data_IF_677501491259
#
_entry.id   IF_677501491259
#
_cell.length_a   1.000
_cell.length_b   1.000
_cell.length_c   1.000
_cell.angle_alpha   90.00
_cell.angle_beta   90.00
_cell.angle_gamma   90.00
#
_symmetry.space_group_name_H-M   'P 1'
#
loop_
_entity.id
_entity.type
_entity.pdbx_description
1 polymer ?
#
# COMPACT_ATOMS: atom_id res chain seq x y z
N UNK A 1 -11.06 7.66 -2.70
CA UNK A 1 -10.15 6.91 -2.10
C UNK A 1 -9.81 5.38 -2.76
N UNK A 2 -8.48 5.05 -2.29
CA UNK A 2 -8.67 3.86 -2.47
C UNK A 2 -7.60 3.14 -1.31
N UNK A 3 -8.08 1.80 -0.54
CA UNK A 3 -7.09 0.94 0.16
C UNK A 3 -6.04 0.16 -0.54
N UNK A 4 -4.61 0.02 0.08
CA UNK A 4 -3.74 -0.70 -0.57
C UNK A 4 -3.19 -1.29 0.40
N UNK A 5 -2.17 -2.18 0.26
CA UNK A 5 -1.03 -3.38 0.89
C UNK A 5 -0.16 -2.97 0.33
N UNK A 6 1.61 -2.57 1.22
CA UNK A 6 2.68 -3.30 0.93
C UNK A 6 3.20 -4.36 0.92
N UNK A 7 3.14 -4.88 -0.39
CA UNK A 7 4.04 -6.83 -0.77
C UNK A 7 5.13 -6.63 -0.19
N UNK A 8 5.68 -6.94 0.64
CA UNK A 8 7.18 -7.10 0.62
C UNK A 8 8.00 -7.79 0.10
N UNK A 9 8.19 -8.31 -0.78
CA UNK A 9 8.93 -9.81 -1.89
C UNK A 9 10.34 -10.32 -1.04
N UNK A 10 11.19 -9.49 -0.89
CA UNK A 10 12.55 -9.21 -0.11
C UNK A 10 13.10 -8.74 1.36
N UNK A 11 12.72 -9.29 2.55
CA UNK A 11 13.40 -8.72 3.73
C UNK A 11 15.11 -9.08 3.46
N UNK A 12 15.42 -7.66 3.19
CA UNK A 12 17.32 -7.86 2.88
C UNK A 12 17.95 -7.45 4.67
N UNK A 13 16.76 -6.36 5.45
CA UNK A 13 17.05 -5.86 6.54
C UNK A 13 17.24 -6.66 7.83
N UNK A 14 16.05 -7.66 7.58
CA UNK A 14 15.70 -8.76 8.07
C UNK A 14 14.51 -8.19 9.71
N UNK A 15 14.28 -6.97 9.31
CA UNK A 15 13.72 -6.37 10.37
C UNK A 15 12.02 -5.98 10.10
N UNK A 16 11.49 -7.23 8.79
CA UNK A 16 10.30 -6.43 8.37
C UNK A 16 9.40 -7.71 8.25
N UNK A 17 10.24 -9.01 7.71
CA UNK A 17 10.00 -9.50 6.96
C UNK A 17 9.35 -9.77 5.61
N UNK A 18 8.71 -10.87 5.34
CA UNK A 18 7.83 -10.60 3.40
C UNK A 18 6.31 -11.10 3.50
N UNK A 19 5.56 -10.61 3.04
CA UNK A 19 4.38 -10.46 2.56
C UNK A 19 3.78 -8.96 2.52
N UNK A 20 2.63 -8.90 3.56
CA UNK A 20 1.49 -7.48 3.42
C UNK A 20 2.45 -7.01 4.94
N UNK A 21 3.16 -6.40 4.54
CA UNK A 21 4.32 -5.29 5.69
C UNK A 21 3.46 -4.50 6.54
N UNK A 22 2.67 -3.49 5.52
CA UNK A 22 1.92 -2.61 5.87
C UNK A 22 0.78 -2.58 4.73
N UNK A 23 -0.73 -1.54 5.43
CA UNK A 23 -1.55 -1.23 4.46
C UNK A 23 -1.89 0.02 4.86
N UNK A 24 -2.47 0.61 4.09
CA UNK A 24 -2.93 2.18 3.86
C UNK A 24 -4.16 2.39 2.80
N UNK A 25 -4.31 4.13 3.04
CA UNK A 25 -5.38 4.41 1.76
C UNK A 25 -4.89 5.69 1.32
N UNK A 26 -4.97 5.52 -0.18
CA UNK A 26 -4.60 6.65 -0.77
C UNK A 26 -5.74 7.83 -1.02
N UNK A 27 -5.32 8.64 -0.55
CA UNK A 27 -6.77 10.12 -0.72
C UNK A 27 -7.08 10.02 -2.47
N UNK A 28 -8.40 11.03 -2.79
CA UNK A 28 -8.79 11.35 -3.75
C UNK A 28 -7.56 12.46 -4.51
N UNK A 29 -7.11 13.14 -3.37
CA UNK A 29 -6.39 14.65 -3.83
C UNK A 29 -4.79 13.64 -4.22
N UNK A 30 -4.23 12.34 -3.53
CA UNK A 30 -3.22 11.72 -4.30
C UNK A 30 -2.50 11.64 -3.12
N UNK A 31 -2.52 11.80 -1.55
CA UNK A 31 -2.18 11.60 -0.20
C UNK A 31 -2.35 10.28 -0.11
N UNK A 32 -1.25 9.78 1.31
CA UNK A 32 -1.66 8.54 1.60
C UNK A 32 -1.11 8.52 2.37
N UNK A 33 -1.70 7.44 3.77
CA UNK A 33 -1.36 7.25 5.14
C UNK A 33 -1.63 5.51 5.01
N UNK A 34 -0.21 5.22 5.76
CA UNK A 34 0.64 3.71 5.85
C UNK A 34 0.04 3.69 7.22
N UNK A 35 0.39 2.14 7.54
CA UNK A 35 0.24 1.87 8.80
C UNK A 35 1.24 0.66 8.92
N UNK A 36 2.19 0.21 9.30
CA UNK A 36 3.08 -0.70 9.62
C UNK A 36 2.19 -1.76 10.36
N UNK A 37 2.40 -3.08 9.44
CA UNK A 37 1.55 -4.59 10.37
C UNK A 37 3.00 -5.08 11.23
N UNK A 38 3.66 -4.42 11.18
CA UNK A 38 4.96 -5.65 11.71
C UNK A 38 5.31 -4.51 13.00
N UNK A 39 5.80 -4.73 13.64
CA UNK A 39 6.23 -3.81 15.05
C UNK A 39 7.39 -2.94 14.78
N UNK A 40 7.79 -1.77 14.86
CA UNK A 40 6.95 -1.28 15.81
C UNK A 40 5.33 -0.38 15.60
N UNK A 41 5.29 -0.85 14.68
CA UNK A 41 3.55 -0.61 14.48
C UNK A 41 3.36 0.99 14.02
N UNK A 42 4.14 1.98 13.42
CA UNK A 42 4.41 3.42 13.00
C UNK A 42 3.37 3.52 12.14
N UNK A 43 3.19 5.03 12.02
CA UNK A 43 2.35 5.26 11.41
C UNK A 43 2.93 6.33 10.65
N UNK A 44 2.34 6.55 8.96
CA UNK A 44 3.49 7.64 8.12
C UNK A 44 2.74 8.47 7.20
N UNK A 45 2.66 9.43 6.97
CA UNK A 45 1.84 10.35 6.20
C UNK A 45 2.59 10.67 4.93
N UNK A 46 1.92 10.34 3.90
CA UNK A 46 3.01 10.95 2.76
C UNK A 46 1.94 11.80 1.51
N UNK A 47 3.06 13.35 1.07
CA UNK A 47 1.85 13.93 -0.07
C UNK A 47 1.63 13.23 -0.83
N UNK A 48 2.13 12.26 -1.57
CA UNK A 48 1.74 11.53 -2.63
C UNK A 48 1.91 9.63 -2.96
N UNK A 49 1.23 8.69 -2.92
CA UNK A 49 1.42 8.04 -3.86
C UNK A 49 3.01 7.43 -4.11
N UNK A 50 3.60 8.45 -4.40
CA UNK A 50 4.99 8.11 -5.37
C UNK A 50 6.27 8.59 -4.13
N UNK A 51 5.66 9.52 -3.73
CA UNK A 51 6.89 9.74 -2.76
C UNK A 51 6.86 8.24 -1.70
N UNK A 52 5.86 7.76 -0.85
CA UNK A 52 5.37 6.70 -0.47
C UNK A 52 6.51 5.65 -1.29
N UNK A 53 6.13 5.45 -2.51
CA UNK A 53 6.63 4.16 -3.52
C UNK A 53 8.08 4.52 -3.61
N UNK A 54 8.78 5.76 -3.65
CA UNK A 54 10.11 6.41 -3.69
C UNK A 54 10.82 5.96 -2.22
N UNK A 55 10.50 5.60 -0.86
CA UNK A 55 10.34 5.74 0.24
C UNK A 55 10.62 3.99 0.59
N UNK A 56 9.66 3.02 -0.26
CA UNK A 56 9.78 2.06 0.60
C UNK A 56 9.65 0.64 -0.60
N UNK A 57 9.50 1.39 -1.61
CA UNK A 57 9.77 0.14 -3.33
C UNK A 57 10.82 -0.65 -3.02
N UNK A 58 12.05 -0.17 -3.07
CA UNK A 58 13.53 -0.32 -2.66
C UNK A 58 13.60 -1.14 -4.44
N UNK A 59 13.93 -0.61 -5.76
CA UNK A 59 13.74 -1.34 -6.14
C UNK A 59 12.95 -2.86 -6.86
N UNK A 60 11.57 -2.54 -6.29
CA UNK A 60 10.58 -3.62 -6.88
C UNK A 60 10.39 -4.84 -5.26
N UNK A 61 11.37 -4.39 -4.35
CA UNK A 61 11.47 -5.19 -3.13
C UNK A 61 9.73 -5.45 -2.63
N UNK A 62 9.85 -4.17 -2.66
CA UNK A 62 7.89 -3.83 -1.92
C UNK A 62 7.27 -3.16 -3.00
N UNK A 63 6.17 -3.99 -3.25
CA UNK A 63 5.28 -3.48 -4.32
C UNK A 63 3.85 -3.41 -3.81
N UNK A 64 3.12 -2.00 -4.14
CA UNK A 64 1.98 -1.22 -3.67
C UNK A 64 0.76 -2.22 -4.51
N UNK A 65 0.37 -2.38 -3.42
CA UNK A 65 -1.32 -3.48 -4.21
C UNK A 65 -2.53 -2.45 -3.90
N UNK A 66 -3.40 -2.45 -4.52
CA UNK A 66 -4.77 -1.80 -4.05
C UNK A 66 -5.47 -3.04 -4.13
N UNK A 67 -6.27 -3.20 -2.90
CA UNK A 67 -7.24 -3.78 -3.13
C UNK A 67 -8.71 -3.45 -2.57
N UNK A 68 -9.51 -2.42 -3.62
CA UNK A 68 -10.56 -1.87 -3.59
C UNK A 68 -11.08 -3.26 -4.94
N UNK A 69 -12.16 -3.72 -5.07
CA UNK A 69 -12.44 -4.60 -6.22
C UNK A 69 -13.13 -3.07 -6.94
N UNK A 70 -13.65 -3.18 -8.62
CA UNK A 70 -13.62 -2.60 -9.03
C UNK A 70 -15.66 -2.71 -9.08
N UNK A 71 -16.28 -1.70 -8.30
CA UNK A 71 -17.70 -2.31 -8.40
C UNK A 71 -17.83 -3.22 -9.80
N UNK A 72 -19.27 -4.40 -8.86
CA UNK A 72 -19.68 -4.92 -9.75
C UNK A 72 -20.25 -4.26 -11.32
N UNK A 73 -20.07 -5.13 -12.58
CA UNK A 73 -20.90 -3.82 -13.30
C UNK A 73 -21.83 -4.75 -13.56
N UNK A 74 -22.87 -3.41 -13.05
CA UNK A 74 -24.63 -3.72 -13.30
C UNK A 74 -24.89 -3.33 -14.75
N UNK A 75 -24.97 -4.42 -15.03
CA UNK A 75 -26.04 -4.94 -15.94
C UNK A 75 -27.16 -4.01 -16.47
N UNK A 76 -27.40 -3.35 -17.09
CA UNK A 76 -28.98 -2.70 -17.18
C UNK A 76 -29.62 -3.85 -17.90
N UNK A 77 -30.63 -4.71 -17.37
CA UNK A 77 -31.49 -5.81 -17.30
C UNK A 77 -32.51 -4.81 -17.96
N UNK A 78 -32.19 -5.25 -19.52
CA UNK A 78 -33.13 -4.66 -20.82
C UNK A 78 -34.63 -5.29 -20.24
#
# INVERSE_FOLDING_TARGET
MQRFQLIRREDVSGCSGTGAVAEGVIFSDGTAVMRWNVAPYSLAIYGSVDDLIQVHGHEGRTVLQVIDQPAPREFPSG
#
